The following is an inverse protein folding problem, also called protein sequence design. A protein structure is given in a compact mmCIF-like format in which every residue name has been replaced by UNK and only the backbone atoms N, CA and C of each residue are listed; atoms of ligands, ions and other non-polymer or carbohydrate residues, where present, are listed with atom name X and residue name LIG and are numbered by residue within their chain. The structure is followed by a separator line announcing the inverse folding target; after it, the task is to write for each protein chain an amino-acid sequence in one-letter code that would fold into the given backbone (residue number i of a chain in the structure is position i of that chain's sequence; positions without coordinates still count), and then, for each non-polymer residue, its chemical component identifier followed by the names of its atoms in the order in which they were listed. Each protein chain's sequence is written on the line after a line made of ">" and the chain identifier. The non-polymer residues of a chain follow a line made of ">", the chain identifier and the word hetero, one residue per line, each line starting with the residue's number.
data_IF_994720876399
#
_entry.id   IF_994720876399
#
_cell.length_a   1.000
_cell.length_b   1.000
_cell.length_c   1.000
_cell.angle_alpha   90.00
_cell.angle_beta   90.00
_cell.angle_gamma   90.00
#
_symmetry.space_group_name_H-M   'P 1'
#
loop_
_entity.id
_entity.type
_entity.pdbx_description
1 polymer ?
#
# COMPACT_ATOMS: atom_id res chain seq x y z
N UNK A 1 -44.63 -8.81 34.41
CA UNK A 1 -45.72 -8.31 33.24
C UNK A 1 -45.26 -6.80 32.64
N UNK A 2 -44.74 -5.78 32.22
CA UNK A 2 -44.14 -4.70 31.67
C UNK A 2 -42.63 -4.76 30.75
N UNK A 3 -42.92 -4.22 29.51
CA UNK A 3 -42.11 -4.42 28.30
C UNK A 3 -41.03 -2.93 28.44
N UNK A 4 -39.70 -2.68 28.62
CA UNK A 4 -39.35 -1.60 28.61
C UNK A 4 -38.10 -2.03 27.38
N UNK A 5 -38.62 -0.64 26.46
CA UNK A 5 -38.10 -1.15 25.00
C UNK A 5 -36.66 -0.88 25.07
N UNK A 6 -35.92 -1.31 23.93
CA UNK A 6 -34.74 -1.32 23.29
C UNK A 6 -34.39 0.10 23.00
N UNK A 7 -33.70 1.52 23.34
CA UNK A 7 -33.24 2.50 23.21
C UNK A 7 -31.90 2.09 22.07
N UNK A 8 -32.64 1.63 20.96
CA UNK A 8 -31.46 1.69 19.40
C UNK A 8 -30.87 3.31 19.68
N UNK A 9 -30.25 3.41 20.39
CA UNK A 9 -29.27 4.84 20.24
C UNK A 9 -28.57 4.87 18.81
N UNK A 10 -29.93 5.51 17.98
CA UNK A 10 -28.37 5.82 16.56
C UNK A 10 -27.70 6.51 16.93
N UNK A 11 -26.15 6.34 16.79
CA UNK A 11 -25.23 7.58 16.33
C UNK A 11 -25.65 7.86 14.83
N UNK A 12 -25.69 8.73 14.58
CA UNK A 12 -25.55 9.20 13.09
C UNK A 12 -24.19 9.83 13.39
N UNK A 13 -22.87 8.51 12.10
CA UNK A 13 -22.36 8.76 11.87
C UNK A 13 -22.12 9.80 10.75
N UNK A 14 -21.96 11.17 11.18
CA UNK A 14 -21.81 12.39 9.97
C UNK A 14 -21.09 11.90 9.13
N UNK A 15 -20.94 11.44 8.52
CA UNK A 15 -19.97 11.49 7.06
C UNK A 15 -19.64 12.60 6.18
N UNK A 16 -18.59 13.20 6.73
CA UNK A 16 -18.37 14.50 5.79
C UNK A 16 -17.91 14.48 4.64
N UNK A 17 -18.95 14.17 3.73
CA UNK A 17 -18.39 14.68 2.10
C UNK A 17 -17.31 15.66 2.05
N UNK A 18 -16.60 16.29 2.23
CA UNK A 18 -15.49 17.11 1.58
C UNK A 18 -15.58 16.32 0.40
N UNK A 19 -16.63 17.29 -0.54
CA UNK A 19 -16.63 17.50 -1.88
C UNK A 19 -16.18 18.10 -2.42
N UNK A 20 -14.74 17.72 -3.08
CA UNK A 20 -13.56 18.36 -4.01
C UNK A 20 -14.61 18.70 -5.01
N UNK A 21 -14.45 20.31 -5.24
CA UNK A 21 -15.67 20.69 -6.42
C UNK A 21 -14.54 20.47 -7.85
N UNK A 22 -13.30 19.68 -8.05
CA UNK A 22 -12.97 19.26 -9.05
C UNK A 22 -12.66 17.74 -8.90
N UNK A 23 -13.02 16.70 -10.25
CA UNK A 23 -13.17 15.39 -9.65
C UNK A 23 -11.80 15.21 -10.63
N UNK A 24 -10.80 14.71 -9.59
CA UNK A 24 -9.64 14.09 -10.61
C UNK A 24 -9.49 13.00 -11.45
N UNK A 25 -8.86 13.60 -12.44
CA UNK A 25 -8.35 12.65 -13.76
C UNK A 25 -7.70 10.81 -13.38
N UNK A 26 -7.84 9.62 -13.06
CA UNK A 26 -7.48 8.99 -12.01
C UNK A 26 -6.28 8.74 -13.38
N UNK A 27 -4.86 8.45 -12.57
CA UNK A 27 -3.78 7.82 -13.77
C UNK A 27 -3.63 6.67 -15.04
N UNK A 28 -4.38 5.39 -14.59
CA UNK A 28 -5.08 4.58 -15.13
C UNK A 28 -6.23 5.44 -16.45
N UNK A 29 -6.20 6.05 -16.88
CA UNK A 29 -6.94 7.40 -17.97
C UNK A 29 -6.21 7.81 -18.92
N UNK A 30 -5.01 7.82 -18.26
CA UNK A 30 -4.01 9.18 -18.86
C UNK A 30 -2.82 7.86 -19.52
N UNK A 31 -2.71 8.02 -20.78
CA UNK A 31 -1.06 7.85 -21.63
C UNK A 31 -0.16 8.49 -20.86
N UNK A 32 0.67 8.30 -21.06
CA UNK A 32 1.96 9.29 -20.71
C UNK A 32 2.73 9.03 -21.94
N UNK A 33 2.46 9.97 -22.91
CA UNK A 33 3.56 9.96 -24.16
C UNK A 33 4.55 11.21 -24.54
N UNK A 34 4.54 11.87 -23.12
CA UNK A 34 5.83 13.07 -23.36
C UNK A 34 7.33 12.75 -24.01
N UNK A 35 7.97 13.01 -24.48
CA UNK A 35 9.97 12.83 -24.10
C UNK A 35 10.48 13.19 -22.76
N UNK A 36 9.90 13.68 -21.94
CA UNK A 36 10.15 13.78 -21.01
C UNK A 36 9.69 13.32 -19.67
N UNK A 37 8.70 12.41 -19.28
CA UNK A 37 7.98 11.84 -18.39
C UNK A 37 8.35 10.54 -19.19
N UNK A 38 7.77 9.87 -20.00
CA UNK A 38 7.67 8.80 -20.32
C UNK A 38 9.06 7.98 -19.98
N UNK A 39 10.36 8.80 -20.08
CA UNK A 39 11.89 7.90 -20.49
C UNK A 39 12.07 7.96 -18.41
N UNK A 40 11.15 8.50 -17.80
CA UNK A 40 11.40 8.64 -16.44
C UNK A 40 10.35 7.12 -15.60
N UNK A 41 9.35 7.33 -16.08
CA UNK A 41 8.53 6.27 -15.84
C UNK A 41 9.59 4.74 -16.55
N UNK A 42 9.77 5.00 -17.47
CA UNK A 42 10.14 3.49 -17.95
C UNK A 42 11.83 2.88 -16.99
N UNK A 43 12.27 3.91 -16.63
CA UNK A 43 13.68 3.74 -15.75
C UNK A 43 12.89 3.34 -14.21
N UNK A 44 11.95 4.18 -13.61
CA UNK A 44 11.21 3.85 -13.03
C UNK A 44 11.17 2.21 -12.70
N UNK A 45 9.87 1.55 -13.85
CA UNK A 45 9.98 0.17 -13.76
C UNK A 45 11.07 -0.01 -13.85
N UNK A 46 11.94 -0.12 -15.12
CA UNK A 46 13.31 -1.21 -15.25
C UNK A 46 14.42 -1.56 -14.31
N UNK A 47 14.37 -0.32 -13.58
CA UNK A 47 15.81 -0.25 -13.06
C UNK A 47 15.08 0.71 -11.63
N UNK A 48 14.47 1.19 -11.03
CA UNK A 48 14.41 1.90 -9.44
C UNK A 48 13.51 0.55 -9.06
N UNK A 49 12.44 0.19 -9.57
CA UNK A 49 11.68 -1.21 -8.91
C UNK A 49 12.21 -2.21 -8.32
N UNK A 50 13.04 -2.54 -9.00
CA UNK A 50 13.86 -4.27 -8.82
C UNK A 50 14.62 -3.67 -7.95
N UNK A 51 15.47 -2.65 -8.11
CA UNK A 51 16.46 -1.99 -7.07
C UNK A 51 16.33 -1.90 -5.65
N UNK A 52 14.84 -1.13 -5.51
CA UNK A 52 14.18 -0.72 -4.06
C UNK A 52 13.57 -1.80 -3.56
N UNK A 53 12.95 -3.09 -4.36
CA UNK A 53 12.63 -4.58 -4.14
C UNK A 53 13.83 -5.37 -3.13
N UNK A 54 15.02 -4.78 -3.51
CA UNK A 54 16.32 -5.96 -3.14
C UNK A 54 16.63 -5.01 -1.60
N UNK A 55 16.30 -3.74 -1.71
CA UNK A 55 16.24 -3.03 -0.71
C UNK A 55 15.50 -3.31 0.40
N UNK A 56 14.47 -3.94 0.07
CA UNK A 56 13.47 -3.39 0.99
C UNK A 56 13.07 -5.42 1.68
N UNK A 57 14.36 -5.70 1.21
CA UNK A 57 14.30 -7.44 1.60
C UNK A 57 14.39 -7.52 3.49
N UNK A 58 15.23 -6.58 4.12
CA UNK A 58 14.34 -6.60 5.67
C UNK A 58 13.14 -6.68 5.88
N UNK A 59 12.74 -5.85 5.36
CA UNK A 59 11.16 -5.58 5.17
C UNK A 59 9.97 -6.77 5.15
N UNK A 60 10.36 -7.51 3.74
CA UNK A 60 9.91 -8.83 4.04
C UNK A 60 10.43 -10.13 5.08
N UNK A 61 11.77 -10.23 5.81
CA UNK A 61 12.42 -10.71 6.70
C UNK A 61 11.96 -10.57 7.81
N UNK A 62 11.35 -9.18 7.86
CA UNK A 62 10.44 -8.83 9.11
C UNK A 62 9.10 -9.12 9.17
N UNK A 63 8.02 -8.93 8.37
CA UNK A 63 7.08 -9.87 8.10
C UNK A 63 7.29 -11.25 7.92
N UNK A 64 8.21 -11.81 7.76
CA UNK A 64 8.31 -13.61 7.85
C UNK A 64 8.53 -13.69 9.23
N UNK A 65 9.34 -12.79 10.35
CA UNK A 65 9.52 -13.37 11.96
C UNK A 65 8.21 -13.19 12.18
N UNK A 66 7.32 -12.33 12.00
CA UNK A 66 6.29 -11.90 12.80
C UNK A 66 5.08 -13.18 12.82
N UNK A 67 5.09 -13.92 11.19
CA UNK A 67 4.26 -14.90 10.48
C UNK A 67 4.85 -16.11 11.55
N UNK A 68 6.13 -16.20 11.81
CA UNK A 68 6.60 -17.57 12.78
C UNK A 68 6.53 -17.44 13.90
N UNK A 69 6.58 -16.20 14.73
CA UNK A 69 5.99 -15.91 15.58
C UNK A 69 5.15 -16.56 16.00
N UNK A 70 4.02 -16.18 15.19
CA UNK A 70 2.27 -16.57 15.30
C UNK A 70 2.48 -18.11 15.43
N UNK A 71 3.22 -18.73 14.64
CA UNK A 71 3.38 -20.06 14.47
C UNK A 71 3.84 -20.95 15.40
N UNK A 72 4.33 -20.00 16.63
CA UNK A 72 4.88 -20.99 17.68
C UNK A 72 6.58 -21.22 17.20
N UNK A 73 7.09 -21.04 16.44
CA UNK A 73 8.63 -21.33 16.04
C UNK A 73 9.44 -20.14 16.66
N UNK A 74 10.41 -20.44 17.23
CA UNK A 74 11.73 -19.43 17.90
C UNK A 74 11.97 -18.60 16.68
N UNK A 75 12.12 -17.15 17.24
CA UNK A 75 12.60 -16.14 16.04
C UNK A 75 13.94 -15.68 16.80
N UNK A 76 14.93 -16.03 16.50
CA UNK A 76 16.28 -15.85 16.98
C UNK A 76 16.54 -14.09 16.37
N UNK A 77 17.10 -13.44 16.66
CA UNK A 77 17.53 -12.32 16.59
C UNK A 77 16.83 -10.92 16.01
N UNK A 78 15.88 -11.20 15.71
CA UNK A 78 14.66 -10.29 15.43
C UNK A 78 14.75 -9.36 15.84
N UNK A 79 14.81 -7.69 15.73
CA UNK A 79 14.97 -6.50 16.20
C UNK A 79 13.52 -6.00 15.45
N UNK A 80 12.74 -5.37 17.14
CA UNK A 80 11.46 -4.74 16.58
C UNK A 80 12.33 -3.19 16.17
N UNK A 81 11.30 -3.00 14.70
CA UNK A 81 11.21 -1.94 13.99
C UNK A 81 10.07 -1.63 13.63
N UNK A 82 9.27 0.02 14.16
CA UNK A 82 8.15 0.08 13.23
C UNK A 82 7.86 0.51 12.28
N UNK A 83 8.41 0.72 11.25
CA UNK A 83 8.48 1.38 10.15
C UNK A 83 8.87 0.61 8.82
N UNK A 84 9.67 -0.69 9.14
CA UNK A 84 10.92 -1.11 8.31
C UNK A 84 9.61 -2.03 7.03
N UNK A 85 8.86 -2.14 7.51
CA UNK A 85 7.51 -2.79 6.67
C UNK A 85 6.94 -1.63 5.55
N UNK A 86 6.92 -0.46 6.05
CA UNK A 86 6.52 0.53 4.81
C UNK A 86 7.00 0.85 3.77
N UNK A 87 8.55 0.89 3.81
CA UNK A 87 9.64 0.84 2.79
C UNK A 87 8.94 -0.69 1.91
N UNK A 88 8.47 -1.43 1.95
CA UNK A 88 8.10 -2.42 1.02
C UNK A 88 6.78 -1.92 0.27
N UNK A 89 5.87 -1.41 1.39
CA UNK A 89 4.39 -0.96 1.01
C UNK A 89 4.63 -0.28 -0.14
N UNK A 90 5.24 0.84 0.14
CA UNK A 90 5.55 1.68 -0.67
C UNK A 90 6.04 1.57 -2.06
N UNK A 91 7.22 0.58 -2.14
CA UNK A 91 7.65 0.04 -3.54
C UNK A 91 6.98 -0.65 -3.81
N UNK A 92 5.99 -2.00 -3.33
CA UNK A 92 4.63 -2.59 -4.05
C UNK A 92 3.78 -1.56 -4.62
N UNK A 93 3.63 -0.23 -3.83
CA UNK A 93 2.62 0.67 -4.36
C UNK A 93 3.05 0.71 -5.80
N UNK A 94 4.03 1.80 -5.60
CA UNK A 94 5.01 2.29 -6.84
C UNK A 94 5.02 1.01 -8.31
N UNK A 95 5.04 -0.10 -8.03
CA UNK A 95 5.38 -1.05 -8.40
C UNK A 95 3.84 -1.33 -9.28
N UNK A 96 2.99 -1.20 -8.71
CA UNK A 96 1.27 -1.23 -8.93
C UNK A 96 0.80 -0.28 -10.12
N UNK A 97 1.03 0.91 -9.49
CA UNK A 97 1.26 1.57 -10.65
C UNK A 97 1.67 1.91 -11.79
N UNK A 98 3.07 1.47 -11.86
CA UNK A 98 3.79 1.30 -13.04
C UNK A 98 3.61 -0.02 -14.28
N UNK A 99 2.52 -1.05 -13.61
CA UNK A 99 1.96 -2.10 -13.91
C UNK A 99 1.16 -1.76 -15.09
N UNK A 100 0.38 -0.53 -14.92
CA UNK A 100 -0.55 0.46 -15.49
C UNK A 100 0.14 0.67 -17.24
N UNK A 101 1.60 0.91 -17.03
CA UNK A 101 2.26 1.37 -18.09
C UNK A 101 2.83 0.14 -19.31
N UNK A 102 2.80 -0.94 -18.72
CA UNK A 102 2.93 -2.11 -19.17
C UNK A 102 3.41 -3.39 -18.15
N UNK A 103 2.14 -4.72 -18.58
CA UNK A 103 1.68 -5.66 -17.76
C UNK A 103 3.37 -6.18 -17.60
N UNK A 104 3.93 -7.11 -16.82
CA UNK A 104 5.17 -7.81 -16.20
C UNK A 104 4.69 -9.13 -15.33
N UNK A 105 4.49 -9.75 -16.17
CA UNK A 105 3.95 -11.61 -15.46
C UNK A 105 5.10 -12.14 -14.73
#
# INVERSE_FOLDING_TARGET
>A
MLRLGKILGITAIVVLNLEAYIDPVPFHKVEMKSDFWRPRLITQREVLVPFAFEKTEPGVAHLQAAADYLKGKKVDNHRPHRFIDSDLYKVMEGAAYLAQLQDDP
#
